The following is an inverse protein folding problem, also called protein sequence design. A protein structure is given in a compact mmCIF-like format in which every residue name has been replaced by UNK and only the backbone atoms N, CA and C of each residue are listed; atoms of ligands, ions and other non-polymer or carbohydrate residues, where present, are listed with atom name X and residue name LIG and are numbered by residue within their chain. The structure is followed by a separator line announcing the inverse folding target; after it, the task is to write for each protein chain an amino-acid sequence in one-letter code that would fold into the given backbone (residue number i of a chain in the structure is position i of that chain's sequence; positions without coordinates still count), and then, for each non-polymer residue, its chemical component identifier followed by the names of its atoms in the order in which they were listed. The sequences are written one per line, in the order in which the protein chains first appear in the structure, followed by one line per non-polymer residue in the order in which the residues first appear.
data_IF_159298464647
#
_entry.id   IF_159298464647
#
_cell.length_a   1.000
_cell.length_b   1.000
_cell.length_c   1.000
_cell.angle_alpha   90.00
_cell.angle_beta   90.00
_cell.angle_gamma   90.00
#
_symmetry.space_group_name_H-M   'P 1'
#
loop_
_entity.id
_entity.type
_entity.pdbx_description
1 polymer ?
#
# COMPACT_ATOMS: atom_id res chain seq x y z
N UNK A 1 -1.23 -28.90 -4.33
CA UNK A 1 -1.93 -27.39 -4.38
C UNK A 1 -2.69 -27.26 -3.10
N UNK A 2 -1.70 -26.09 -1.94
CA UNK A 2 -1.87 -25.39 -1.42
C UNK A 2 -3.19 -24.49 -1.80
N UNK A 3 -4.11 -23.97 -1.26
CA UNK A 3 -5.32 -23.03 -1.43
C UNK A 3 -4.52 -21.91 -1.03
N UNK A 4 -5.26 -20.87 -0.66
CA UNK A 4 -5.11 -19.36 -0.37
C UNK A 4 -4.71 -19.67 1.26
N UNK A 5 -4.24 -19.19 2.03
CA UNK A 5 -4.64 -18.87 3.69
C UNK A 5 -5.51 -18.14 4.02
N UNK A 6 -6.44 -19.23 4.68
CA UNK A 6 -7.58 -18.37 5.58
C UNK A 6 -7.85 -17.30 5.87
N UNK A 7 -6.79 -16.78 6.72
CA UNK A 7 -6.74 -15.59 7.22
C UNK A 7 -6.26 -14.45 5.90
N UNK A 8 -5.76 -15.10 5.07
CA UNK A 8 -5.63 -13.74 3.81
C UNK A 8 -6.95 -13.90 3.02
N UNK A 9 -7.34 -14.38 2.96
CA UNK A 9 -9.14 -14.92 2.89
C UNK A 9 -10.12 -13.59 3.08
N UNK A 10 -9.82 -13.79 4.57
CA UNK A 10 -10.65 -12.70 5.51
C UNK A 10 -10.29 -11.58 5.74
N UNK A 11 -8.78 -11.34 5.10
CA UNK A 11 -8.71 -10.01 5.20
C UNK A 11 -8.79 -9.45 4.24
N UNK A 12 -8.96 -9.87 2.47
CA UNK A 12 -9.06 -9.47 1.28
C UNK A 12 -11.07 -9.47 1.30
N UNK A 13 -11.40 -10.06 1.90
CA UNK A 13 -12.71 -10.14 2.05
C UNK A 13 -13.63 -9.01 2.58
N UNK A 14 -12.67 -8.50 4.07
CA UNK A 14 -12.59 -7.50 4.77
C UNK A 14 -13.09 -6.34 3.94
N UNK A 15 -11.55 -6.24 3.68
CA UNK A 15 -10.99 -4.88 2.51
C UNK A 15 -12.11 -5.03 1.28
N UNK A 16 -12.65 -5.88 0.59
CA UNK A 16 -13.94 -5.74 0.12
C UNK A 16 -15.00 -5.44 0.44
N UNK A 17 -15.27 -5.78 1.45
CA UNK A 17 -16.95 -5.15 1.82
C UNK A 17 -16.55 -3.62 2.49
N UNK A 18 -15.49 -3.23 2.62
CA UNK A 18 -15.22 -2.01 3.38
C UNK A 18 -15.56 -1.33 1.72
N UNK A 19 -15.09 -1.85 0.41
CA UNK A 19 -14.95 -1.21 -0.84
C UNK A 19 -16.32 -1.17 -1.04
N UNK A 20 -16.98 -1.96 -0.77
CA UNK A 20 -18.63 -2.34 -1.31
C UNK A 20 -19.38 -1.44 -0.64
N UNK A 21 -18.82 -1.08 0.88
CA UNK A 21 -20.08 -0.05 1.85
C UNK A 21 -19.58 1.46 1.53
N UNK A 22 -18.56 1.44 0.67
CA UNK A 22 -18.03 3.03 0.44
C UNK A 22 -19.16 3.62 -0.02
N UNK A 23 -18.93 5.11 -0.07
CA UNK A 23 -19.86 6.25 -1.14
C UNK A 23 -19.67 5.98 -2.51
N UNK A 24 -17.91 6.09 -2.68
CA UNK A 24 -17.15 6.06 -3.55
C UNK A 24 -16.81 4.68 -4.31
N UNK A 25 -17.78 3.85 -4.26
CA UNK A 25 -17.76 1.80 -4.79
C UNK A 25 -17.39 2.16 -6.12
N UNK A 26 -18.14 2.95 -6.94
CA UNK A 26 -17.79 2.89 -8.23
C UNK A 26 -16.52 3.29 -8.37
N UNK A 27 -15.89 4.36 -8.22
CA UNK A 27 -14.25 4.86 -8.13
C UNK A 27 -13.22 3.84 -8.12
N UNK A 28 -13.49 2.89 -7.18
CA UNK A 28 -12.99 2.31 -6.49
C UNK A 28 -12.79 0.18 -7.46
N UNK A 29 -14.31 0.41 -7.84
CA UNK A 29 -14.29 -1.18 -8.44
C UNK A 29 -13.80 -0.49 -9.95
N UNK A 30 -13.60 0.60 -10.26
CA UNK A 30 -13.27 0.78 -11.58
C UNK A 30 -11.67 1.01 -11.97
N UNK A 31 -10.79 1.73 -10.49
CA UNK A 31 -9.70 1.29 -10.39
C UNK A 31 -9.08 -0.04 -10.20
N UNK A 32 -10.00 -0.79 -9.65
CA UNK A 32 -9.54 -2.17 -9.65
C UNK A 32 -9.50 -2.61 -10.92
N UNK A 33 -10.36 -2.20 -11.99
CA UNK A 33 -10.88 -3.22 -12.81
C UNK A 33 -9.37 -2.30 -13.91
N UNK A 34 -9.24 -0.90 -13.76
CA UNK A 34 -8.44 -0.49 -15.30
C UNK A 34 -6.88 -0.32 -14.64
N UNK A 35 -6.52 0.00 -13.33
CA UNK A 35 -5.03 -0.22 -13.32
C UNK A 35 -4.11 -1.04 -13.78
N UNK A 36 -2.81 -0.53 -14.13
CA UNK A 36 -2.15 -1.46 -14.35
C UNK A 36 -1.44 -2.05 -13.38
N UNK A 37 -0.86 -3.20 -13.39
CA UNK A 37 0.16 -4.27 -12.24
C UNK A 37 1.03 -2.96 -11.76
N UNK A 38 1.45 -2.02 -12.44
CA UNK A 38 2.48 -1.06 -11.95
C UNK A 38 2.21 -0.02 -10.77
N UNK A 39 0.60 0.13 -11.06
CA UNK A 39 -0.40 1.05 -10.10
C UNK A 39 -1.01 0.91 -9.13
N UNK A 40 -0.74 -0.76 -9.00
CA UNK A 40 -2.07 -1.91 -7.73
C UNK A 40 -1.20 -1.25 -6.66
N UNK A 41 -0.05 -1.04 -6.63
CA UNK A 41 1.18 -0.83 -5.44
C UNK A 41 0.22 0.94 -4.74
N UNK A 42 0.33 1.80 -5.69
CA UNK A 42 -0.72 2.67 -5.29
C UNK A 42 -1.74 2.98 -4.78
N UNK A 43 -2.79 2.06 -5.83
CA UNK A 43 -4.01 2.00 -5.20
C UNK A 43 -4.21 1.28 -3.99
N UNK A 44 -3.39 0.11 -3.78
CA UNK A 44 -3.55 -0.44 -2.11
C UNK A 44 -2.52 0.62 -0.77
N UNK A 45 -1.34 1.75 -1.66
CA UNK A 45 -1.53 2.61 -0.17
C UNK A 45 -2.73 3.87 -0.14
N UNK A 46 -3.36 3.36 -1.17
CA UNK A 46 -4.59 4.74 -0.93
C UNK A 46 -5.56 3.96 0.21
N UNK A 47 -5.71 2.26 0.23
CA UNK A 47 -6.47 1.83 0.51
C UNK A 47 -6.14 1.54 2.62
N UNK A 48 -4.54 1.96 2.80
CA UNK A 48 -3.70 2.38 3.94
C UNK A 48 -4.15 3.59 4.37
N UNK A 49 -4.73 4.93 3.31
CA UNK A 49 -5.08 6.38 3.67
C UNK A 49 -6.07 6.50 4.07
N UNK A 50 -7.13 5.42 3.73
CA UNK A 50 -8.48 4.72 3.96
C UNK A 50 -8.68 4.61 5.74
N UNK A 51 -7.73 4.23 6.26
CA UNK A 51 -8.00 3.18 7.25
C UNK A 51 -8.41 2.35 6.68
N UNK A 52 -8.90 1.17 5.50
CA UNK A 52 -9.44 0.07 5.55
C UNK A 52 -8.19 -1.16 5.83
N UNK A 53 -6.91 -0.85 5.16
CA UNK A 53 -6.31 -1.74 5.94
C UNK A 53 -5.09 -0.66 6.74
N UNK A 54 -4.09 -1.66 7.34
CA UNK A 54 -3.21 -1.32 7.95
C UNK A 54 -1.87 -1.30 7.15
N UNK A 55 -0.75 -0.62 7.65
CA UNK A 55 0.88 -0.94 6.70
C UNK A 55 1.18 -2.18 7.10
N UNK A 56 0.61 -2.79 7.95
CA UNK A 56 1.27 -4.29 8.26
C UNK A 56 -0.03 -5.38 7.15
N UNK A 57 -0.91 -5.25 7.41
CA UNK A 57 -1.78 -5.84 6.08
C UNK A 57 -1.51 -5.79 4.74
N UNK A 58 -1.12 -4.58 4.22
CA UNK A 58 -0.60 -4.05 2.77
C UNK A 58 0.73 -5.15 2.64
N UNK A 59 1.49 -5.50 3.98
CA UNK A 59 2.36 -6.17 3.74
C UNK A 59 2.05 -7.56 3.65
N UNK A 60 1.57 -7.88 4.14
CA UNK A 60 0.81 -9.87 4.74
C UNK A 60 0.01 -9.91 2.91
N UNK A 61 -0.53 -8.83 2.16
CA UNK A 61 -0.92 -8.47 0.88
C UNK A 61 -0.03 -8.94 0.00
N UNK A 62 0.53 -8.26 0.20
CA UNK A 62 1.93 -8.47 -0.83
C UNK A 62 3.09 -8.30 -0.43
N UNK A 63 4.08 -9.19 -0.03
CA UNK A 63 5.29 -9.58 0.81
C UNK A 63 6.26 -9.70 -0.08
N UNK A 64 7.29 -9.16 0.09
CA UNK A 64 8.40 -9.44 -1.06
C UNK A 64 9.01 -10.54 -0.97
N UNK A 65 8.80 -10.67 -2.64
CA UNK A 65 9.40 -11.67 -3.46
C UNK A 65 8.56 -12.55 -4.03
N UNK A 66 7.49 -11.74 -4.23
CA UNK A 66 6.47 -12.48 -4.96
C UNK A 66 5.55 -11.33 -5.66
N UNK A 67 6.15 -11.16 -7.31
CA UNK A 67 5.82 -9.78 -8.24
C UNK A 67 4.17 -10.46 -8.43
N UNK A 68 3.61 -11.16 -8.13
CA UNK A 68 2.07 -11.36 -8.72
C UNK A 68 0.98 -10.98 -7.88
N UNK A 69 1.31 -11.37 -6.30
CA UNK A 69 0.69 -11.02 -5.61
C UNK A 69 -0.76 -9.96 -5.17
N UNK A 70 -0.30 -8.67 -5.58
CA UNK A 70 -1.29 -7.54 -6.01
C UNK A 70 -2.19 -7.63 -6.93
N UNK A 71 -1.82 -8.43 -7.95
CA UNK A 71 -3.00 -8.63 -9.12
C UNK A 71 -3.75 -9.87 -8.78
N UNK A 72 -3.11 -10.86 -7.75
CA UNK A 72 -4.30 -11.58 -7.28
C UNK A 72 -4.97 -11.42 -5.95
N UNK A 73 -4.62 -10.11 -5.58
CA UNK A 73 -5.29 -9.65 -4.52
C UNK A 73 -6.47 -8.81 -5.29
N UNK A 74 -6.31 -8.13 -6.28
CA UNK A 74 -6.90 -7.28 -7.02
C UNK A 74 -8.14 -8.51 -7.67
N UNK A 75 -7.92 -9.76 -8.12
CA UNK A 75 -8.85 -10.41 -8.55
C UNK A 75 -9.77 -11.25 -7.63
N UNK A 76 -9.15 -11.22 -6.39
CA UNK A 76 -10.34 -11.65 -5.30
C UNK A 76 -11.28 -11.02 -4.66
N UNK A 77 -10.52 -9.37 -4.80
CA UNK A 77 -11.30 -8.06 -4.00
C UNK A 77 -12.35 -7.93 -5.20
N UNK A 78 -11.90 -8.25 -6.76
CA UNK A 78 -13.01 -7.68 -7.86
C UNK A 78 -14.22 -9.05 -7.55
N UNK A 79 -14.07 -10.22 -7.07
CA UNK A 79 -14.77 -11.45 -6.78
C UNK A 79 -15.85 -11.00 -5.99
N UNK A 80 -15.26 -10.51 -4.35
CA UNK A 80 -16.03 -10.47 -3.29
C UNK A 80 -16.90 -9.18 -3.70
N UNK A 81 -16.40 -8.14 -4.43
CA UNK A 81 -17.28 -6.39 -5.01
C UNK A 81 -18.33 -7.67 -5.99
N UNK A 82 -18.36 -8.38 -6.63
CA UNK A 82 -18.97 -8.73 -7.40
C UNK A 82 -20.03 -9.69 -7.26
N UNK A 83 -19.65 -10.58 -5.95
CA UNK A 83 -20.68 -10.98 -5.31
C UNK A 83 -21.34 -10.80 -4.69
N UNK A 84 -20.64 -9.54 -3.91
CA UNK A 84 -21.69 -8.22 -3.11
C UNK A 84 -23.15 -7.70 -3.66
N UNK A 85 -22.24 -7.38 -4.84
CA UNK A 85 -23.26 -6.70 -5.93
C UNK A 85 -24.88 -8.06 -6.57
N UNK A 86 -24.07 -9.04 -6.68
CA UNK A 86 -25.19 -10.07 -7.26
C UNK A 86 -26.14 -10.09 -6.16
N UNK A 87 -25.73 -10.56 -4.40
CA UNK A 87 -26.49 -10.49 -3.67
C UNK A 87 -27.60 -9.58 -3.05
N UNK A 88 -26.91 -7.88 -3.29
CA UNK A 88 -27.63 -7.17 -3.01
C UNK A 88 -28.97 -7.05 -3.87
N UNK A 89 -28.28 -7.25 -5.40
CA UNK A 89 -29.83 -7.00 -6.22
C UNK A 89 -30.89 -8.30 -6.25
N UNK A 90 -30.11 -9.42 -5.30
CA UNK A 90 -31.15 -10.39 -5.51
C UNK A 90 -32.16 -10.48 -3.56
N UNK A 91 -31.46 -9.48 -2.96
CA UNK A 91 -31.87 -9.28 -1.18
C UNK A 91 -31.65 -10.13 -0.79
N UNK A 92 -30.15 -10.52 -0.90
CA UNK A 92 -29.51 -11.36 -0.04
C UNK A 92 -28.47 -10.87 0.88
N UNK A 93 -28.06 -12.04 1.84
CA UNK A 93 -26.80 -10.96 2.74
C UNK A 93 -25.42 -11.47 2.57
N UNK A 94 -24.42 -11.21 2.39
CA UNK A 94 -23.31 -11.44 2.15
C UNK A 94 -22.90 -12.29 3.39
N UNK A 95 -22.43 -13.54 3.29
CA UNK A 95 -21.58 -14.39 4.35
C UNK A 95 -20.30 -14.28 4.54
N UNK A 96 -19.97 -13.95 5.84
CA UNK A 96 -18.47 -13.60 5.33
C UNK A 96 -18.02 -15.27 5.71
N UNK A 97 -16.60 -14.99 5.34
CA UNK A 97 -15.38 -16.27 5.75
C UNK A 97 -15.29 -16.12 7.00
N UNK A 98 -15.54 -17.83 7.66
CA UNK A 98 -14.89 -17.20 8.89
C UNK A 98 -13.68 -18.76 9.07
N UNK A 99 -12.96 -17.85 9.79
CA UNK A 99 -11.57 -18.80 10.14
C UNK A 99 -10.96 -18.23 11.32
N UNK A 100 -10.43 -19.30 11.92
CA UNK A 100 -9.26 -19.15 13.08
C UNK A 100 -7.99 -19.17 13.15
N UNK A 101 -7.75 -19.05 11.94
CA UNK A 101 -6.63 -18.93 11.52
C UNK A 101 -5.43 -17.96 11.51
N UNK A 102 -4.34 -17.55 12.46
CA UNK A 102 -3.75 -16.62 12.82
C UNK A 102 -3.21 -15.99 12.08
N UNK A 103 -2.91 -14.79 11.82
CA UNK A 103 -2.24 -14.01 10.68
C UNK A 103 -0.61 -13.98 11.41
N UNK A 104 -0.09 -14.46 10.38
CA UNK A 104 1.48 -14.57 10.50
C UNK A 104 2.03 -13.52 11.24
N UNK A 105 3.08 -13.53 12.21
CA UNK A 105 3.32 -12.22 13.06
C UNK A 105 4.52 -11.68 11.95
N UNK A 106 5.20 -10.43 12.21
CA UNK A 106 5.82 -9.88 11.47
C UNK A 106 7.53 -10.03 11.59
N UNK A 107 7.90 -10.05 10.55
CA UNK A 107 9.06 -10.43 10.48
C UNK A 107 10.46 -9.09 10.31
N UNK A 108 11.64 -9.78 10.13
CA UNK A 108 12.63 -8.50 10.61
C UNK A 108 13.03 -7.71 9.62
N UNK A 109 11.97 -8.20 8.35
CA UNK A 109 12.02 -7.09 6.98
C UNK A 109 10.95 -6.19 7.77
N UNK A 110 9.77 -7.03 8.08
CA UNK A 110 8.86 -5.56 7.79
C UNK A 110 9.32 -4.63 9.58
N UNK A 111 9.80 -5.40 10.27
CA UNK A 111 10.22 -4.66 11.67
C UNK A 111 11.29 -3.76 11.51
N UNK A 112 12.34 -4.02 10.59
CA UNK A 112 13.04 -2.88 9.78
C UNK A 112 12.26 -1.85 9.26
N UNK A 113 11.29 -2.29 8.39
CA UNK A 113 10.61 -0.79 7.77
C UNK A 113 9.96 -0.13 9.11
N UNK A 114 9.05 -0.98 9.68
CA UNK A 114 8.94 0.28 10.82
C UNK A 114 9.47 1.12 11.91
N UNK A 115 10.74 0.59 12.23
CA UNK A 115 11.58 1.48 13.08
C UNK A 115 11.95 2.24 12.55
N UNK A 116 12.55 2.36 11.15
CA UNK A 116 12.75 3.14 10.13
C UNK A 116 11.65 4.56 10.11
N UNK A 117 10.78 3.86 9.84
CA UNK A 117 9.48 5.04 9.88
C UNK A 117 9.33 5.47 10.89
N UNK A 118 9.13 4.56 12.34
CA UNK A 118 8.69 5.65 13.78
C UNK A 118 10.27 6.45 13.80
N UNK A 119 11.33 6.24 13.38
CA UNK A 119 12.46 7.20 13.41
C UNK A 119 11.89 8.34 13.02
N UNK A 120 11.71 8.15 11.57
CA UNK A 120 11.40 9.56 11.18
C UNK A 120 10.18 10.39 11.73
N UNK A 121 8.96 9.62 11.75
CA UNK A 121 7.55 10.42 12.38
C UNK A 121 8.02 10.94 14.17
N UNK A 122 9.43 10.77 14.37
CA UNK A 122 9.74 10.96 16.18
C UNK A 122 10.80 11.91 15.33
N UNK A 123 11.92 12.28 14.77
CA UNK A 123 13.36 12.52 14.42
C UNK A 123 12.98 13.52 13.54
N UNK A 124 12.61 13.53 12.79
CA UNK A 124 12.55 14.40 11.20
C UNK A 124 11.60 15.47 11.90
N UNK A 125 12.33 16.73 11.59
CA UNK A 125 11.90 18.21 11.82
C UNK A 125 10.39 18.64 11.22
N UNK A 126 10.18 17.74 10.05
CA UNK A 126 8.69 18.11 9.36
C UNK A 126 8.43 16.40 8.68
N UNK A 127 7.86 15.27 9.17
CA UNK A 127 7.62 14.52 9.27
C UNK A 127 6.78 14.45 7.44
N UNK A 128 5.52 14.88 7.92
CA UNK A 128 4.48 15.36 6.89
C UNK A 128 4.75 16.08 5.65
N UNK A 129 6.02 16.59 5.83
CA UNK A 129 6.27 17.31 4.78
C UNK A 129 7.36 16.18 3.99
N UNK A 130 8.28 15.64 4.79
CA UNK A 130 9.27 14.90 4.26
C UNK A 130 8.73 13.53 3.58
N UNK A 131 7.32 12.89 4.52
CA UNK A 131 6.74 11.67 3.22
C UNK A 131 5.53 12.59 2.07
N UNK A 132 5.31 13.61 1.76
CA UNK A 132 4.65 14.19 0.92
C UNK A 132 5.53 14.23 -0.36
N UNK A 133 6.92 14.71 -0.22
CA UNK A 133 7.99 14.56 -0.85
C UNK A 133 8.83 13.37 -1.67
N UNK A 134 8.60 12.21 -0.29
CA UNK A 134 8.73 10.91 -0.79
C UNK A 134 7.57 10.46 -1.53
N UNK A 135 6.36 10.58 -1.13
CA UNK A 135 5.26 9.97 -2.46
C UNK A 135 5.55 10.69 -4.08
N UNK A 136 5.38 11.99 -3.72
CA UNK A 136 6.18 12.61 -5.42
C UNK A 136 7.40 12.08 -6.24
N UNK A 137 8.25 11.66 -5.08
CA UNK A 137 9.60 11.25 -5.92
C UNK A 137 9.09 9.95 -6.88
N UNK A 138 9.44 9.94 -7.97
CA UNK A 138 8.85 8.94 -8.80
C UNK A 138 9.92 8.10 -9.24
N UNK A 139 11.35 8.39 -9.42
CA UNK A 139 12.52 8.32 -10.29
C UNK A 139 13.59 7.90 -8.95
N UNK A 140 14.21 7.22 -9.23
CA UNK A 140 15.34 6.45 -8.59
C UNK A 140 16.02 7.26 -7.72
N UNK A 141 16.60 8.61 -8.48
CA UNK A 141 17.45 9.49 -7.96
C UNK A 141 16.89 10.56 -7.00
N UNK A 142 15.57 10.60 -7.16
CA UNK A 142 14.40 11.73 -6.60
C UNK A 142 14.51 10.69 -5.30
N UNK A 143 14.11 9.40 -5.31
CA UNK A 143 13.67 8.80 -3.75
C UNK A 143 14.99 8.75 -3.08
N UNK A 144 16.08 8.47 -3.94
CA UNK A 144 17.35 8.68 -2.78
C UNK A 144 17.74 9.90 -2.54
N UNK A 145 17.32 10.84 -2.57
CA UNK A 145 17.12 12.62 -2.88
C UNK A 145 16.78 12.86 -1.58
N UNK A 146 15.29 12.62 -1.47
CA UNK A 146 14.29 12.14 -0.40
C UNK A 146 15.04 11.90 1.05
N UNK A 147 15.96 10.11 0.62
CA UNK A 147 16.11 9.30 2.09
C UNK A 147 17.81 10.27 2.56
N UNK A 148 18.15 10.75 1.26
CA UNK A 148 19.70 11.36 2.07
C UNK A 148 19.15 12.54 2.82
N UNK A 149 18.15 13.56 2.34
CA UNK A 149 17.76 14.36 3.09
C UNK A 149 17.16 13.82 4.77
N UNK A 150 16.87 12.59 5.21
CA UNK A 150 16.75 12.51 6.30
C UNK A 150 17.94 11.79 6.70
N UNK A 151 18.61 11.64 6.24
CA UNK A 151 20.12 11.10 6.76
C UNK A 151 20.82 12.04 7.26
N UNK A 152 20.90 13.33 6.37
CA UNK A 152 21.70 14.91 6.60
C UNK A 152 20.79 15.15 8.06
N UNK A 153 19.17 14.92 8.07
CA UNK A 153 18.75 15.28 9.46
C UNK A 153 18.77 14.37 10.33
N UNK A 154 19.92 13.68 10.88
CA UNK A 154 19.72 12.44 11.68
C UNK A 154 18.52 11.68 12.11
N UNK A 155 17.75 11.86 11.22
CA UNK A 155 16.22 11.06 11.03
C UNK A 155 16.12 9.80 10.63
N UNK A 156 17.37 9.05 9.74
CA UNK A 156 17.69 7.94 9.26
C UNK A 156 19.45 7.36 9.23
N UNK A 157 19.68 6.54 9.65
CA UNK A 157 21.07 6.21 9.78
C UNK A 157 21.66 5.70 8.06
N UNK A 158 22.76 5.84 8.36
CA UNK A 158 23.62 4.48 6.60
C UNK A 158 23.54 3.72 6.77
N UNK A 159 22.66 2.80 7.67
CA UNK A 159 22.45 1.58 7.45
C UNK A 159 20.91 1.32 6.92
N UNK A 160 20.25 2.56 7.53
CA UNK A 160 18.62 2.85 7.40
C UNK A 160 18.14 2.85 5.29
N UNK A 161 19.04 3.81 4.91
CA UNK A 161 19.76 4.40 3.75
C UNK A 161 20.12 3.43 2.63
N UNK A 162 21.07 2.89 2.78
CA UNK A 162 21.42 1.39 2.18
C UNK A 162 20.56 0.02 2.22
N UNK A 163 19.74 0.07 3.20
CA UNK A 163 18.81 -0.75 3.13
C UNK A 163 17.13 0.05 2.56
N UNK A 164 16.81 0.65 2.67
CA UNK A 164 15.81 1.40 2.16
C UNK A 164 16.45 1.40 0.35
N UNK A 165 17.36 1.67 -0.34
CA UNK A 165 17.95 2.23 -1.86
C UNK A 165 19.37 1.32 -1.84
N UNK A 166 19.19 0.28 -2.09
CA UNK A 166 20.31 -0.74 -2.37
C UNK A 166 20.35 -0.23 -4.05
N UNK A 167 21.92 -0.57 -4.27
CA UNK A 167 22.44 -0.94 -4.97
C UNK A 167 22.34 -1.37 -5.94
N UNK A 168 21.89 -1.19 -7.25
CA UNK A 168 20.88 -1.75 -9.03
C UNK A 168 20.40 -2.36 -8.38
N UNK A 169 19.50 -2.67 -7.67
CA UNK A 169 18.59 -3.37 -7.00
C UNK A 169 16.80 -2.35 -7.08
N UNK A 170 16.39 -1.63 -8.22
CA UNK A 170 15.44 -0.79 -8.48
C UNK A 170 14.33 -1.29 -7.90
N UNK A 171 14.23 -2.13 -8.23
CA UNK A 171 12.90 -2.90 -7.91
C UNK A 171 12.01 -3.03 -6.36
N UNK A 172 13.42 -2.96 -5.43
CA UNK A 172 13.75 -3.40 -3.88
C UNK A 172 13.51 -1.68 -3.41
N UNK A 173 14.18 -1.15 -4.46
CA UNK A 173 14.07 0.49 -4.31
C UNK A 173 12.44 1.05 -3.93
N UNK A 174 11.62 0.23 -4.64
CA UNK A 174 10.42 0.86 -5.07
C UNK A 174 9.54 0.41 -4.07
N UNK A 175 9.79 -1.15 -3.70
CA UNK A 175 9.12 -1.88 -2.88
C UNK A 175 9.26 -1.51 -1.38
N UNK A 176 10.12 -1.26 -1.13
CA UNK A 176 11.08 -0.60 0.14
C UNK A 176 10.33 1.07 0.28
N UNK A 177 10.39 1.84 -0.40
CA UNK A 177 9.43 2.99 -0.58
C UNK A 177 8.17 3.16 -0.14
N UNK A 178 7.66 2.00 -0.93
CA UNK A 178 5.74 1.79 -0.74
C UNK A 178 5.75 1.30 0.71
N UNK A 179 6.64 0.23 1.53
CA UNK A 179 6.39 -0.58 2.67
C UNK A 179 6.24 0.72 3.63
N UNK A 180 7.73 1.91 3.48
CA UNK A 180 7.56 2.84 4.15
C UNK A 180 6.69 3.67 4.25
N UNK A 181 6.15 4.39 3.11
CA UNK A 181 4.96 5.19 2.64
C UNK A 181 3.64 4.69 3.37
N UNK A 182 3.43 3.07 3.76
CA UNK A 182 2.18 2.40 3.83
C UNK A 182 2.21 2.75 5.73
N UNK A 183 3.57 2.66 5.89
CA UNK A 183 3.58 3.32 7.72
C UNK A 183 3.43 4.42 8.02
N UNK A 184 3.54 5.64 7.13
CA UNK A 184 3.99 6.84 7.50
C UNK A 184 2.90 7.55 6.84
N UNK A 185 1.96 6.91 6.07
CA UNK A 185 0.60 7.02 6.04
C UNK A 185 -0.28 6.74 6.94
N UNK A 186 -0.50 5.18 7.37
CA UNK A 186 -1.18 4.93 8.46
C UNK A 186 -0.75 5.60 9.89
N UNK A 187 0.79 5.99 10.37
CA UNK A 187 1.13 7.01 11.01
C UNK A 187 0.74 8.48 11.20
N UNK A 188 0.83 9.02 10.26
CA UNK A 188 0.82 10.65 10.27
C UNK A 188 -0.50 10.70 9.63
N UNK A 189 -1.58 10.59 9.76
CA UNK A 189 -2.86 10.62 8.83
C UNK A 189 -2.56 11.56 7.83
N UNK A 190 -2.16 11.34 6.79
CA UNK A 190 -1.99 12.43 5.44
C UNK A 190 -3.14 12.25 4.82
N UNK A 191 -3.65 13.37 4.10
CA UNK A 191 -4.74 13.37 2.82
C UNK A 191 -3.96 12.42 2.06
N UNK A 192 -4.94 12.23 0.80
CA UNK A 192 -4.97 11.45 -0.06
C UNK A 192 -4.28 12.51 -1.07
N UNK A 193 -3.33 12.30 -2.06
CA UNK A 193 -2.65 13.05 -2.93
C UNK A 193 -3.35 13.34 -4.07
N UNK A 194 -4.35 14.94 -4.19
CA UNK A 194 -4.78 15.36 -4.76
C UNK A 194 -3.84 15.10 -6.44
N UNK A 195 -4.41 14.48 -7.64
CA UNK A 195 -3.45 13.86 -8.77
C UNK A 195 -3.84 14.93 -9.22
N UNK A 196 -2.47 16.13 -9.73
CA UNK A 196 -2.84 16.97 -10.52
C UNK A 196 -2.68 16.45 -11.53
N UNK A 197 -4.03 16.97 -12.28
CA UNK A 197 -3.91 16.37 -13.64
C UNK A 197 -2.74 17.15 -14.74
N UNK A 198 -2.08 16.27 -15.37
CA UNK A 198 -1.27 16.67 -16.18
C UNK A 198 -2.13 17.57 -17.65
N UNK A 199 -1.65 18.49 -17.39
CA UNK A 199 -2.21 19.39 -18.17
C UNK A 199 -1.68 18.71 -19.80
N UNK A 200 -2.10 18.01 -20.25
CA UNK A 200 -1.98 17.32 -22.18
C UNK A 200 -1.95 18.74 -22.81
N UNK A 201 -0.63 19.05 -22.72
CA UNK A 201 -0.04 19.96 -23.41
C UNK A 201 -0.24 19.82 -25.11
N UNK A 202 -1.30 19.88 -25.64
CA UNK A 202 -1.34 19.53 -26.93
C UNK A 202 -0.11 20.58 -27.55
N UNK A 203 0.79 19.62 -28.66
CA UNK A 203 1.38 20.44 -29.51
C UNK A 203 0.66 20.88 -30.58
N UNK A 204 0.87 21.89 -31.17
CA UNK A 204 0.40 22.55 -32.21
C UNK A 204 1.19 22.16 -33.35
#
# INVERSE_FOLDING_TARGET
MRGMPAWKVNLLEDLGLKIARSEERRKWVSALRTESWHDLHGLFLRFVQEGWITHHDFYLIAPPGGDLYLGEARDVLLAVLYEYENLERKGEEFTPYESEEERPEPDEFYRRIEGIGARIVNSHPNPQRWTGELRRARRPQGIRGVYLKAVERDAMSWRDFTFLAPLEDMTSLYLRRDYLLAYLLDRLSLPPQEVEEEEVVQEV
#
